data_IF_415676756317
#
_entry.id   IF_415676756317
#
_cell.length_a   1.000
_cell.length_b   1.000
_cell.length_c   1.000
_cell.angle_alpha   90.00
_cell.angle_beta   90.00
_cell.angle_gamma   90.00
#
_symmetry.space_group_name_H-M   'P 1'
#
loop_
_entity.id
_entity.type
_entity.pdbx_description
1 polymer ?
#
# COMPACT_ATOMS: atom_id res chain seq x y z
N UNK A 1 0.44 -1.40 5.80
CA UNK A 1 0.95 -2.36 5.87
C UNK A 1 0.22 -3.40 6.74
N UNK A 2 -0.86 -4.34 6.37
CA UNK A 2 -1.18 -4.83 7.17
C UNK A 2 -2.58 -4.76 8.45
N UNK A 3 -3.35 -3.76 7.82
CA UNK A 3 -4.42 -2.79 8.29
C UNK A 3 -5.41 -3.11 7.63
N UNK A 4 -6.93 -3.01 8.15
CA UNK A 4 -7.71 -3.19 7.37
C UNK A 4 -8.64 -2.10 6.88
N UNK A 5 -7.99 -0.87 7.55
CA UNK A 5 -8.67 0.62 7.37
C UNK A 5 -9.79 0.60 8.76
N UNK A 6 -9.79 0.04 9.34
CA UNK A 6 -11.15 -0.28 10.76
C UNK A 6 -10.70 0.71 12.05
N UNK A 7 -9.70 0.85 12.56
CA UNK A 7 -9.41 1.30 13.76
C UNK A 7 -8.90 2.63 13.21
N UNK A 8 -9.91 3.39 13.72
CA UNK A 8 -9.61 5.09 14.58
C UNK A 8 -8.27 5.08 15.89
N UNK A 9 -7.52 6.84 15.35
CA UNK A 9 -7.36 7.63 14.03
C UNK A 9 -6.80 6.60 12.86
N UNK A 10 -5.78 5.97 12.95
CA UNK A 10 -4.94 5.25 12.05
C UNK A 10 -5.49 5.03 10.64
N UNK A 11 -7.05 4.76 10.25
CA UNK A 11 -7.83 4.57 9.38
C UNK A 11 -8.02 5.91 8.37
N UNK A 12 -7.63 7.25 9.36
CA UNK A 12 -7.30 8.31 8.69
C UNK A 12 -6.31 8.52 7.87
N UNK A 13 -5.23 7.88 7.94
CA UNK A 13 -3.80 8.30 7.77
C UNK A 13 -4.10 8.14 5.98
N UNK A 14 -4.20 6.91 5.16
CA UNK A 14 -4.72 6.88 3.78
C UNK A 14 -5.79 7.74 3.07
N UNK A 15 -6.43 8.39 3.75
CA UNK A 15 -7.56 9.39 3.41
C UNK A 15 -6.90 10.62 3.36
N UNK A 16 -5.92 10.88 4.27
CA UNK A 16 -5.08 12.52 4.43
C UNK A 16 -4.01 11.75 3.65
N UNK A 17 -3.32 10.80 3.02
CA UNK A 17 -2.66 10.29 1.78
C UNK A 17 -3.09 11.03 0.81
N UNK A 18 -4.33 10.18 0.20
CA UNK A 18 -4.85 10.37 -0.79
C UNK A 18 -5.62 11.65 -1.08
N UNK A 19 -6.20 12.60 -0.30
CA UNK A 19 -6.55 14.08 -0.41
C UNK A 19 -5.50 14.72 -0.74
N UNK A 20 -4.01 14.72 0.07
CA UNK A 20 -2.52 15.31 -0.07
C UNK A 20 -2.29 14.74 -1.64
N UNK A 21 -2.81 13.93 -2.48
CA UNK A 21 -2.10 13.73 -3.42
C UNK A 21 -1.27 12.73 -3.60
N UNK A 22 -1.10 11.94 -2.71
CA UNK A 22 0.45 11.00 -2.88
C UNK A 22 -0.02 9.75 -3.27
N UNK A 23 0.82 8.97 -3.96
CA UNK A 23 0.59 7.75 -4.03
C UNK A 23 0.46 6.71 -3.06
N UNK A 24 -0.62 6.01 -3.30
CA UNK A 24 -1.26 5.14 -2.49
C UNK A 24 -1.24 3.47 -3.10
N UNK A 25 -0.29 2.75 -2.32
CA UNK A 25 -0.09 1.13 -2.73
C UNK A 25 -0.21 0.25 -1.62
N UNK A 26 -1.35 -0.01 -1.93
CA UNK A 26 -1.68 -1.09 -0.80
C UNK A 26 -1.78 -2.19 -1.21
N UNK A 27 -1.07 -3.09 0.64
CA UNK A 27 -0.22 -4.29 -0.09
C UNK A 27 -0.79 -5.39 1.23
N UNK A 28 -1.97 -6.02 0.76
CA UNK A 28 -2.72 -6.66 1.46
C UNK A 28 -2.86 -8.70 0.97
N UNK A 29 -3.13 -9.24 1.57
CA UNK A 29 -3.86 -10.68 1.01
C UNK A 29 -4.64 -10.70 0.41
N UNK A 30 -5.60 -9.46 1.29
CA UNK A 30 -7.78 -9.38 0.56
C UNK A 30 -7.63 -8.04 0.68
N UNK A 31 -8.38 -7.72 -0.39
CA UNK A 31 -8.77 -6.39 -0.46
C UNK A 31 -10.11 -6.06 0.85
N UNK A 32 -9.64 -4.83 1.50
CA UNK A 32 -10.40 -3.85 2.34
C UNK A 32 -10.54 -3.05 2.42
N UNK A 33 -11.09 -1.89 3.19
CA UNK A 33 -11.54 -0.29 3.28
C UNK A 33 -10.53 0.39 2.72
N UNK A 34 -9.14 0.17 2.69
CA UNK A 34 -8.24 1.01 1.91
C UNK A 34 -7.91 0.56 0.38
N UNK A 35 -8.12 -0.17 0.01
CA UNK A 35 -8.31 -0.85 -0.93
C UNK A 35 -8.73 0.19 -2.12
N UNK A 36 -9.77 0.63 -2.28
CA UNK A 36 -10.51 1.76 -3.06
C UNK A 36 -10.25 3.17 -2.99
N UNK A 37 -8.90 3.43 -2.12
CA UNK A 37 -8.35 4.46 -2.19
C UNK A 37 -6.73 4.76 -2.85
N UNK A 38 -6.55 3.15 -3.05
CA UNK A 38 -5.00 3.09 -3.56
C UNK A 38 -5.36 2.84 -4.85
N UNK A 39 -4.06 3.68 -5.55
CA UNK A 39 -3.70 3.46 -6.93
C UNK A 39 -3.05 2.56 -7.47
N UNK A 40 -2.61 1.26 -6.65
CA UNK A 40 -2.33 0.03 -6.76
C UNK A 40 -2.44 -0.81 -5.71
N UNK A 41 -3.09 -1.71 -6.27
CA UNK A 41 -3.21 -3.24 -4.94
C UNK A 41 -2.32 -4.56 -5.76
N UNK A 42 -1.44 -4.88 -4.86
CA UNK A 42 -0.82 -5.40 -5.02
C UNK A 42 -0.93 -6.81 -3.78
N UNK A 43 -1.36 -7.82 -4.47
CA UNK A 43 -1.97 -9.00 -3.57
C UNK A 43 -1.00 -9.67 -2.89
N UNK A 44 -1.18 -9.94 -1.63
CA UNK A 44 -0.14 -10.74 -0.80
C UNK A 44 0.06 -10.31 0.35
N UNK A 45 0.90 -11.10 1.29
CA UNK A 45 1.52 -10.91 2.55
C UNK A 45 2.58 -10.05 2.29
N UNK A 46 2.71 -8.90 3.27
CA UNK A 46 3.69 -7.78 2.88
C UNK A 46 5.01 -8.20 3.13
N UNK A 47 5.37 -9.51 4.05
CA UNK A 47 6.88 -10.07 3.98
C UNK A 47 7.25 -10.47 2.96
N UNK A 48 6.50 -10.88 2.23
CA UNK A 48 6.83 -11.69 0.47
C UNK A 48 6.95 -10.21 -0.60
N UNK A 49 5.45 -9.84 -0.89
CA UNK A 49 5.60 -8.75 -1.64
C UNK A 49 6.46 -7.61 -1.49
N UNK A 50 6.61 -7.23 -0.49
CA UNK A 50 7.65 -5.62 -0.21
C UNK A 50 9.03 -6.04 -0.54
N UNK A 51 9.63 -6.95 0.10
CA UNK A 51 11.20 -7.52 -0.57
C UNK A 51 11.16 -7.32 -2.44
N UNK A 52 10.31 -8.16 -3.07
CA UNK A 52 9.91 -8.07 -4.56
C UNK A 52 10.19 -6.93 -5.05
N UNK A 53 9.14 -6.11 -4.73
CA UNK A 53 8.78 -4.44 -5.15
C UNK A 53 10.23 -3.48 -4.94
N UNK A 54 10.78 -3.67 -3.51
CA UNK A 54 12.12 -3.24 -3.28
C UNK A 54 13.48 -3.74 -4.33
N UNK A 55 13.17 -4.90 -4.82
CA UNK A 55 14.65 -5.21 -5.52
C UNK A 55 14.33 -5.06 -6.95
N UNK A 56 12.74 -5.28 -7.66
CA UNK A 56 12.45 -4.48 -8.32
C UNK A 56 12.87 -2.53 -8.43
N UNK A 57 12.37 -1.79 -7.61
CA UNK A 57 13.00 -0.54 -7.41
C UNK A 57 14.25 -0.32 -7.79
N UNK A 58 15.53 -1.20 -7.43
CA UNK A 58 16.56 -1.05 -7.48
C UNK A 58 17.39 -1.03 -8.69
N UNK A 59 16.96 -2.48 -9.24
CA UNK A 59 16.68 -2.57 -10.70
C UNK A 59 16.47 -1.35 -11.59
N UNK A 60 15.49 -1.00 -11.69
CA UNK A 60 15.12 0.27 -11.73
C UNK A 60 15.46 1.35 -12.03
N UNK A 61 16.10 2.05 -10.70
CA UNK A 61 17.29 3.20 -10.54
C UNK A 61 18.23 2.89 -10.69
N UNK A 62 18.82 1.83 -11.24
CA UNK A 62 20.31 1.27 -11.75
C UNK A 62 20.30 1.40 -13.18
N UNK A 63 19.34 1.64 -13.99
CA UNK A 63 19.11 1.54 -15.25
C UNK A 63 19.11 3.13 -15.65
#
# INVERSE_FOLDING_TARGET
MGTTGEVQPAAMLPHLASRAGALIIDVNPNRDLITPLADFFLQGPGGEVLPRLAAALQRAMSS
#
